data_IF_726641595360
#
_entry.id   IF_726641595360
#
_cell.length_a   1.000
_cell.length_b   1.000
_cell.length_c   1.000
_cell.angle_alpha   90.00
_cell.angle_beta   90.00
_cell.angle_gamma   90.00
#
_symmetry.space_group_name_H-M   'P 1'
#
loop_
_entity.id
_entity.type
_entity.pdbx_description
1 polymer ?
#
# COMPACT_ATOMS: atom_id res chain seq x y z
N UNK A 1 22.93 0.13 -3.40
CA UNK A 1 21.82 0.80 -2.94
C UNK A 1 21.55 0.18 -1.82
N UNK A 2 19.98 -0.40 -2.05
CA UNK A 2 18.84 -1.18 -1.76
C UNK A 2 19.72 -2.20 -1.23
N UNK A 3 20.23 -3.33 -1.31
CA UNK A 3 20.95 -4.00 -0.25
C UNK A 3 21.82 -3.62 0.83
N UNK A 4 22.23 -2.60 0.56
CA UNK A 4 22.90 -1.88 1.72
C UNK A 4 22.02 -1.11 2.73
N UNK A 5 20.56 -0.74 2.34
CA UNK A 5 19.92 -0.32 3.30
C UNK A 5 19.00 -1.35 4.00
N UNK A 6 18.91 -2.44 3.49
CA UNK A 6 18.26 -4.07 3.93
C UNK A 6 19.43 -4.75 5.01
N UNK A 7 20.84 -4.20 4.60
CA UNK A 7 21.46 -4.75 5.88
C UNK A 7 21.40 -3.66 7.20
N UNK A 8 21.53 -2.47 6.87
CA UNK A 8 21.69 -1.26 7.54
C UNK A 8 20.18 -1.61 8.48
N UNK A 9 19.10 -2.20 7.98
CA UNK A 9 17.67 -1.92 8.92
C UNK A 9 17.74 -3.45 9.61
N UNK A 10 18.28 -4.19 9.31
CA UNK A 10 18.95 -5.82 9.57
C UNK A 10 20.01 -5.54 10.79
N UNK A 11 20.85 -4.72 10.54
CA UNK A 11 21.63 -4.50 12.31
C UNK A 11 21.48 -3.60 12.91
N UNK A 12 20.58 -2.65 12.58
CA UNK A 12 19.92 -1.65 13.33
C UNK A 12 18.80 -2.14 13.88
N UNK A 13 18.37 -2.94 13.57
CA UNK A 13 16.86 -3.99 14.33
C UNK A 13 15.91 -2.85 13.84
N UNK A 14 15.68 -1.61 13.25
CA UNK A 14 15.12 -1.02 12.74
C UNK A 14 13.65 -1.23 11.39
N UNK A 15 13.08 -1.01 11.15
CA UNK A 15 12.00 -0.69 9.92
C UNK A 15 12.43 0.67 9.02
N UNK A 16 12.92 0.32 7.61
CA UNK A 16 12.85 1.04 6.79
C UNK A 16 11.33 1.16 5.45
N UNK A 17 11.10 2.31 5.30
CA UNK A 17 9.86 2.43 4.56
C UNK A 17 10.45 3.09 3.37
N UNK A 18 10.17 2.64 1.96
CA UNK A 18 9.93 3.44 0.70
C UNK A 18 8.83 3.48 0.46
N UNK A 19 8.39 4.91 0.04
CA UNK A 19 7.03 5.51 -0.03
C UNK A 19 7.78 5.73 -2.01
N UNK A 20 6.90 5.41 -2.31
CA UNK A 20 7.44 5.40 -4.30
C UNK A 20 6.01 5.61 -5.02
N UNK A 21 5.60 6.27 -5.75
CA UNK A 21 4.82 6.40 -6.73
C UNK A 21 4.90 5.91 -7.86
N UNK A 22 3.31 5.26 -8.75
CA UNK A 22 3.85 4.05 -9.62
C UNK A 22 3.91 5.35 -10.83
N UNK A 23 4.30 4.55 -11.66
CA UNK A 23 4.46 5.75 -13.21
C UNK A 23 3.38 5.90 -13.72
N UNK A 24 3.70 6.29 -14.95
CA UNK A 24 1.82 6.83 -15.62
C UNK A 24 2.06 5.57 -15.93
N UNK A 25 0.61 5.26 -15.78
CA UNK A 25 -0.25 4.16 -16.29
C UNK A 25 -0.57 4.58 -17.24
N UNK A 26 -0.38 3.71 -19.05
CA UNK A 26 -1.02 3.64 -19.78
C UNK A 26 -2.66 3.05 -19.65
N UNK A 27 -3.57 3.77 -20.74
CA UNK A 27 -4.87 3.19 -20.65
C UNK A 27 -5.23 2.47 -18.94
N UNK A 28 -5.47 3.33 -17.72
CA UNK A 28 -5.30 2.90 -16.83
C UNK A 28 -7.02 2.84 -16.30
N UNK A 29 -7.71 1.80 -15.96
CA UNK A 29 -8.79 1.61 -15.62
C UNK A 29 -9.05 1.56 -14.75
N UNK A 30 -8.42 2.85 -13.48
CA UNK A 30 -8.98 2.96 -11.92
C UNK A 30 -8.59 1.93 -10.91
N UNK A 31 -8.30 0.27 -11.39
CA UNK A 31 -7.63 -0.29 -10.58
C UNK A 31 -6.37 -0.04 -9.35
N UNK A 32 -6.22 -0.92 -8.08
CA UNK A 32 -5.21 -0.53 -7.81
C UNK A 32 -4.04 -0.92 -8.47
N UNK A 33 -2.16 -0.22 -8.77
CA UNK A 33 -1.34 -0.25 -9.30
C UNK A 33 -1.28 -1.60 -8.85
N UNK A 34 0.25 -2.23 -9.50
CA UNK A 34 0.68 -3.31 -9.37
C UNK A 34 2.34 -2.70 -8.44
N UNK A 35 2.79 -3.60 -7.49
CA UNK A 35 4.29 -3.05 -7.39
C UNK A 35 5.53 -3.13 -8.47
N UNK A 36 4.97 -3.79 -9.40
CA UNK A 36 5.61 -3.45 -10.44
C UNK A 36 5.61 -2.21 -11.58
N UNK A 37 4.42 -1.49 -10.99
CA UNK A 37 4.10 -0.19 -11.44
C UNK A 37 5.42 0.90 -11.03
N UNK A 38 6.05 0.59 -10.23
CA UNK A 38 7.33 1.94 -10.25
C UNK A 38 8.02 1.21 -10.46
N UNK A 39 9.24 2.91 -11.45
CA UNK A 39 10.43 2.85 -12.19
C UNK A 39 11.31 2.05 -11.64
N UNK A 40 12.01 1.01 -12.11
CA UNK A 40 12.84 0.13 -11.30
C UNK A 40 12.68 -0.59 -10.84
N UNK A 41 11.25 -1.31 -10.57
CA UNK A 41 10.36 -2.33 -9.57
C UNK A 41 10.63 -2.97 -9.08
N UNK A 42 11.58 -4.03 -10.34
CA UNK A 42 12.25 -5.28 -9.87
C UNK A 42 13.11 -5.24 -8.93
N UNK A 43 14.19 -4.43 -8.68
CA UNK A 43 15.26 -4.41 -7.85
C UNK A 43 14.19 -3.96 -6.09
N UNK A 44 13.04 -3.42 -6.28
CA UNK A 44 12.35 -3.40 -4.95
C UNK A 44 11.47 -4.04 -3.95
N UNK A 45 10.63 -5.07 -5.21
CA UNK A 45 10.56 -6.22 -5.10
C UNK A 45 11.04 -7.14 -4.59
N UNK A 46 12.36 -7.77 -5.47
CA UNK A 46 13.47 -8.87 -5.04
C UNK A 46 13.99 -8.22 -3.75
N UNK A 47 13.95 -7.18 -3.46
CA UNK A 47 14.68 -7.17 -1.69
C UNK A 47 13.82 -6.44 -0.49
N UNK A 48 12.02 -6.22 -0.62
CA UNK A 48 11.74 -5.55 0.29
C UNK A 48 11.14 -6.75 1.11
N UNK A 49 11.11 -6.80 2.22
CA UNK A 49 10.21 -8.14 2.85
C UNK A 49 8.43 -8.05 2.55
N UNK A 50 8.23 -6.35 3.13
CA UNK A 50 6.31 -6.53 2.48
C UNK A 50 6.21 -5.21 1.14
N UNK A 51 5.07 -5.58 0.67
CA UNK A 51 4.77 -4.91 -0.67
C UNK A 51 3.47 -4.11 -0.46
N UNK A 52 3.33 -3.28 -0.13
CA UNK A 52 1.83 -2.72 0.06
C UNK A 52 1.61 -2.11 -0.74
N UNK A 53 0.49 -1.43 -1.72
CA UNK A 53 -0.09 -0.52 -2.72
C UNK A 53 -1.12 0.22 -2.02
N UNK A 54 -1.20 1.36 -1.53
CA UNK A 54 -2.36 2.25 -1.32
C UNK A 54 -3.14 2.50 -2.80
N UNK A 55 -3.91 2.22 -2.72
CA UNK A 55 -5.52 2.72 -3.50
C UNK A 55 -6.67 2.93 -3.45
N UNK A 56 -6.94 4.58 -3.67
CA UNK A 56 -8.20 5.38 -3.50
C UNK A 56 -9.00 5.17 -4.86
N UNK A 57 -10.33 4.66 -4.83
CA UNK A 57 -10.81 5.22 -6.38
C UNK A 57 -11.28 6.68 -6.15
N UNK A 58 -11.52 7.10 -7.24
CA UNK A 58 -11.63 8.31 -7.62
C UNK A 58 -12.78 8.27 -8.28
N UNK A 59 -13.78 7.41 -8.80
CA UNK A 59 -14.63 6.75 -9.84
C UNK A 59 -16.06 7.10 -8.98
N UNK A 60 -16.81 8.09 -8.68
CA UNK A 60 -18.22 7.76 -7.71
C UNK A 60 -19.01 6.63 -8.47
N UNK A 61 -18.95 6.49 -9.58
CA UNK A 61 -19.85 5.14 -10.09
C UNK A 61 -19.36 3.38 -9.99
N UNK A 62 -18.09 3.80 -9.44
CA UNK A 62 -17.02 2.55 -9.16
C UNK A 62 -17.13 2.35 -8.11
N UNK A 63 -17.72 2.75 -6.75
CA UNK A 63 -18.02 2.46 -5.43
C UNK A 63 -17.49 3.97 -4.50
N UNK A 64 -17.55 3.59 -3.17
CA UNK A 64 -17.25 4.69 -2.19
C UNK A 64 -15.73 5.18 -2.52
N UNK A 65 -16.15 6.81 -2.62
CA UNK A 65 -15.09 7.59 -3.05
C UNK A 65 -13.74 8.21 -1.65
N UNK A 66 -14.15 7.46 -0.31
CA UNK A 66 -14.11 7.70 1.01
C UNK A 66 -13.30 6.92 1.24
N UNK A 67 -13.58 5.68 0.85
CA UNK A 67 -12.81 4.21 0.76
C UNK A 67 -11.50 3.92 0.19
N UNK A 68 -10.11 3.32 1.18
CA UNK A 68 -8.99 3.40 0.82
C UNK A 68 -8.58 2.38 1.18
N UNK A 69 -8.50 1.63 -0.06
CA UNK A 69 -7.97 -0.55 -0.16
C UNK A 69 -6.23 -0.05 0.44
N UNK A 70 -6.10 -0.64 1.09
CA UNK A 70 -4.89 -1.45 1.47
C UNK A 70 -4.24 -3.09 0.87
N UNK A 71 -4.00 -2.36 0.19
CA UNK A 71 -3.00 -3.83 -0.80
C UNK A 71 -2.29 -4.31 -0.57
N UNK A 72 -2.10 -5.82 0.20
CA UNK A 72 -1.04 -6.25 0.88
C UNK A 72 -0.18 -7.52 -0.54
N UNK A 73 0.30 -7.02 -1.42
CA UNK A 73 0.74 -7.39 -2.50
C UNK A 73 2.43 -8.53 -2.15
N UNK A 74 2.60 -8.26 -1.18
CA UNK A 74 4.06 -9.46 -0.70
C UNK A 74 4.02 -9.23 0.23
N UNK A 75 4.47 -10.71 1.64
CA UNK A 75 4.97 -11.05 2.64
C UNK A 75 5.51 -11.87 2.20
N UNK A 76 7.14 -11.68 2.75
CA UNK A 76 8.06 -12.36 2.64
C UNK A 76 8.80 -13.24 3.67
N UNK A 77 8.14 -12.86 4.89
CA UNK A 77 8.05 -13.88 6.13
C UNK A 77 6.76 -14.12 6.66
N UNK A 78 6.42 -15.41 6.66
CA UNK A 78 4.64 -16.07 6.92
C UNK A 78 4.28 -15.27 8.63
N UNK A 79 5.54 -15.16 9.50
CA UNK A 79 5.15 -14.43 10.94
C UNK A 79 5.23 -12.95 10.58
N UNK A 80 5.07 -12.31 9.31
CA UNK A 80 4.51 -10.96 9.32
C UNK A 80 3.57 -10.70 8.75
N UNK A 81 2.73 -12.02 8.76
CA UNK A 81 1.19 -12.02 7.96
C UNK A 81 1.25 -12.47 6.78
N UNK A 82 -0.02 -12.55 6.10
CA UNK A 82 -0.51 -12.57 4.81
C UNK A 82 -0.94 -11.65 3.52
N UNK A 83 -0.90 -12.01 2.29
CA UNK A 83 -1.04 -11.50 1.35
C UNK A 83 -2.98 -11.47 1.73
N UNK A 84 -3.53 -10.02 1.10
CA UNK A 84 -4.67 -9.97 1.38
C UNK A 84 -4.69 -8.60 1.01
N UNK A 85 -6.08 -8.15 1.03
CA UNK A 85 -6.56 -6.68 1.00
C UNK A 85 -7.11 -6.28 2.47
N UNK A 86 -7.35 -5.32 2.49
CA UNK A 86 -7.56 -4.39 3.47
C UNK A 86 -8.22 -3.34 3.23
N UNK A 87 -9.14 -2.16 4.18
CA UNK A 87 -10.23 -0.82 3.55
C UNK A 87 -10.14 -0.26 4.95
N UNK A 88 -9.98 0.94 4.68
CA UNK A 88 -9.81 1.70 5.63
C UNK A 88 -10.85 3.25 5.30
N UNK A 89 -11.68 3.78 5.99
CA UNK A 89 -12.31 4.79 5.27
C UNK A 89 -11.54 6.23 5.83
N UNK A 90 -11.65 7.28 5.22
CA UNK A 90 -11.15 8.45 4.88
C UNK A 90 -12.27 9.54 5.50
N UNK A 91 -11.82 10.31 7.17
CA UNK A 91 -12.37 11.35 6.98
C UNK A 91 -12.32 12.23 6.54
N UNK A 92 -12.57 12.84 5.64
CA UNK A 92 -12.60 14.26 4.73
C UNK A 92 -12.38 15.62 5.50
N UNK A 93 -13.18 15.60 6.81
CA UNK A 93 -13.38 16.14 7.63
C UNK A 93 -12.10 16.71 8.84
N UNK A 94 -11.73 15.89 9.50
CA UNK A 94 -10.28 15.60 9.80
C UNK A 94 -8.86 14.86 9.49
N UNK A 95 -9.09 14.67 8.11
CA UNK A 95 -7.89 14.18 7.34
C UNK A 95 -7.68 12.36 8.07
N UNK A 96 -8.29 12.10 8.92
CA UNK A 96 -7.99 10.90 9.49
C UNK A 96 -8.21 9.33 8.78
N UNK A 97 -8.09 8.14 8.47
CA UNK A 97 -7.82 6.71 8.27
C UNK A 97 -8.67 6.37 9.59
N UNK A 98 -9.62 5.81 9.45
CA UNK A 98 -10.42 4.64 10.08
C UNK A 98 -10.39 3.33 9.86
N UNK A 99 -10.73 2.02 10.77
CA UNK A 99 -11.41 0.95 10.33
C UNK A 99 -13.09 1.08 9.90
N UNK A 100 -13.82 0.14 8.90
CA UNK A 100 -14.93 0.29 8.54
C UNK A 100 -15.64 0.08 9.58
N UNK A 101 -14.91 -0.65 10.30
CA UNK A 101 -16.44 -1.26 11.56
C UNK A 101 -16.84 0.25 12.26
N UNK A 102 -15.64 0.52 12.78
CA UNK A 102 -15.85 1.73 13.62
C UNK A 102 -16.34 3.32 12.88
N UNK A 103 -16.11 3.09 11.41
CA UNK A 103 -17.50 3.95 10.62
C UNK A 103 -18.80 3.73 10.94
N UNK A 104 -18.86 2.22 11.03
CA UNK A 104 -20.30 2.38 10.96
C UNK A 104 -21.33 2.47 11.99
N UNK A 105 -20.26 2.53 13.70
CA UNK A 105 -20.63 2.79 14.69
C UNK A 105 -21.24 4.80 14.79
N UNK A 106 -20.41 5.38 13.99
CA UNK A 106 -20.57 6.72 14.18
C UNK A 106 -21.65 7.39 13.39
N UNK A 107 -22.25 6.69 12.55
CA UNK A 107 -23.54 7.07 11.78
C UNK A 107 -24.84 6.56 12.35
#
# INVERSE_FOLDING_TARGET
MLTMVKRFAQHHCCHVWFVAHPRQLHNWIGNPPNLYDISGSAHFINKCDNGIVIHRNRDPEAGPIDQVQVCVRKVRNKVAGTIGDAFLYYNRVTGQFVDLSEASEKL
#
